data_IF_823421879015
#
_entry.id   IF_823421879015
#
_cell.length_a   1.000
_cell.length_b   1.000
_cell.length_c   1.000
_cell.angle_alpha   90.00
_cell.angle_beta   90.00
_cell.angle_gamma   90.00
#
_symmetry.space_group_name_H-M   'P 1'
#
loop_
_entity.id
_entity.type
_entity.pdbx_description
1 polymer ?
#
# COMPACT_ATOMS: atom_id res chain seq x y z
N UNK A 1 1.27 -10.80 5.67
CA UNK A 1 2.04 -9.95 5.29
C UNK A 1 2.50 -8.28 5.16
N UNK A 2 3.07 -7.68 4.72
CA UNK A 2 3.83 -6.34 5.40
C UNK A 2 2.96 -6.09 3.74
N UNK A 3 2.34 -5.13 3.73
CA UNK A 3 1.74 -4.10 2.96
C UNK A 3 2.08 -2.44 2.32
N UNK A 4 2.51 -1.79 1.44
CA UNK A 4 1.87 -0.60 1.46
C UNK A 4 1.08 -0.04 0.26
N UNK A 5 0.32 0.82 0.64
CA UNK A 5 -0.75 1.41 -0.13
C UNK A 5 -0.25 2.10 -1.00
N UNK A 6 -0.27 1.45 -2.26
CA UNK A 6 0.26 2.59 -3.65
C UNK A 6 -0.95 3.52 -4.01
N UNK A 7 -2.34 3.40 -3.76
CA UNK A 7 -3.22 4.09 -4.14
C UNK A 7 -4.08 4.22 -2.76
N UNK A 8 -5.37 5.26 -2.53
CA UNK A 8 -6.06 5.44 -1.79
C UNK A 8 -7.27 4.34 -1.96
N UNK A 9 -7.90 3.35 -1.40
CA UNK A 9 -8.56 2.58 -1.41
C UNK A 9 -9.53 2.54 -0.10
N UNK A 10 -10.64 1.49 -0.11
CA UNK A 10 -11.70 0.97 0.63
C UNK A 10 -11.57 -0.15 0.89
N UNK A 11 -11.28 -0.92 2.02
CA UNK A 11 -10.56 -2.44 2.02
C UNK A 11 -11.52 -2.51 3.32
N UNK A 12 -11.06 -3.96 3.64
CA UNK A 12 -11.39 -4.43 4.82
C UNK A 12 -10.64 -4.36 6.06
N UNK A 13 -11.26 -3.67 6.96
CA UNK A 13 -10.91 -2.77 8.13
C UNK A 13 -9.47 -4.36 8.83
N UNK A 14 -10.28 -4.72 9.17
CA UNK A 14 -9.99 -6.51 9.82
C UNK A 14 -9.02 -7.06 9.10
N UNK A 15 -9.36 -7.41 7.82
CA UNK A 15 -7.88 -8.14 7.49
C UNK A 15 -6.68 -7.37 7.05
N UNK A 16 -6.96 -5.74 6.71
CA UNK A 16 -5.55 -5.02 7.09
C UNK A 16 -5.03 -4.57 8.49
N UNK A 17 -5.60 -5.06 9.36
CA UNK A 17 -5.13 -4.71 10.96
C UNK A 17 -5.23 -3.10 11.53
N UNK A 18 -6.27 -2.76 10.39
CA UNK A 18 -6.91 -0.83 11.42
C UNK A 18 -7.85 -1.01 11.22
N UNK A 19 -8.07 0.47 11.81
CA UNK A 19 -9.13 0.93 13.06
C UNK A 19 -10.36 1.09 11.81
N UNK A 20 -10.06 1.82 10.46
CA UNK A 20 -10.35 2.26 9.35
C UNK A 20 -10.19 1.81 8.12
N UNK A 21 -11.74 1.30 7.26
CA UNK A 21 -11.12 0.74 6.21
C UNK A 21 -10.65 1.15 5.26
N UNK A 22 -10.40 3.18 5.05
CA UNK A 22 -10.28 4.01 4.72
C UNK A 22 -8.70 3.79 4.26
N UNK A 23 -8.20 3.45 3.56
CA UNK A 23 -6.69 3.44 3.51
C UNK A 23 -6.62 4.51 2.08
N UNK A 24 -4.90 5.04 2.58
CA UNK A 24 -4.21 6.11 2.11
C UNK A 24 -3.41 6.18 1.42
N UNK A 25 -3.01 6.13 0.10
CA UNK A 25 -1.91 6.04 -0.46
C UNK A 25 -0.63 6.29 0.21
N UNK A 26 0.64 5.36 -0.13
CA UNK A 26 1.37 5.58 0.91
C UNK A 26 1.37 5.07 2.29
N UNK A 27 0.16 4.29 2.60
CA UNK A 27 -0.26 4.23 4.14
C UNK A 27 0.94 2.11 4.40
N UNK A 28 1.56 2.44 4.97
CA UNK A 28 2.26 1.02 5.35
C UNK A 28 0.92 -0.35 6.24
N UNK A 29 1.00 -1.17 5.86
CA UNK A 29 0.78 -2.21 6.84
C UNK A 29 1.29 -3.57 6.97
N UNK A 30 1.30 -3.26 8.37
CA UNK A 30 2.14 -4.39 8.94
C UNK A 30 1.44 -5.81 9.26
N UNK A 31 1.44 -7.10 9.41
CA UNK A 31 0.64 -8.31 10.00
C UNK A 31 -1.00 -8.44 9.26
N UNK A 32 -0.56 -7.90 7.86
CA UNK A 32 -2.10 -7.99 6.92
C UNK A 32 -2.04 -9.32 6.27
N UNK A 33 -3.59 -10.13 6.42
CA UNK A 33 -3.66 -11.42 5.65
C UNK A 33 -3.11 -11.33 5.03
N UNK A 34 -2.44 -12.90 4.53
CA UNK A 34 -1.20 -13.13 3.26
C UNK A 34 -2.59 -12.59 1.91
N UNK A 35 -3.85 -13.64 2.27
CA UNK A 35 -4.60 -13.82 1.17
C UNK A 35 -5.16 -12.52 0.62
N UNK A 36 -5.84 -11.66 0.99
CA UNK A 36 -5.83 -10.40 1.53
C UNK A 36 -5.03 -9.38 0.79
N UNK A 37 -3.86 -9.72 1.15
CA UNK A 37 -2.38 -9.02 0.65
C UNK A 37 -2.21 -8.92 -0.91
N UNK A 38 -1.86 -10.29 -1.15
CA UNK A 38 -1.93 -10.69 -2.78
C UNK A 38 -3.04 -10.15 -3.29
N UNK A 39 -4.32 -10.21 -3.12
CA UNK A 39 -5.53 -9.91 -3.74
C UNK A 39 -5.34 -8.22 -3.86
N UNK A 40 -4.86 -7.40 -2.83
CA UNK A 40 -4.21 -6.03 -3.17
C UNK A 40 -2.97 -5.58 -4.04
N UNK A 41 -2.12 -6.64 -3.64
CA UNK A 41 -1.03 -6.51 -4.96
C UNK A 41 -1.33 -6.76 -6.22
N UNK A 42 -2.03 -8.04 -6.61
CA UNK A 42 -2.57 -8.54 -7.90
C UNK A 42 -3.63 -7.23 -8.42
N UNK A 43 -4.24 -6.69 -7.31
CA UNK A 43 -4.74 -5.41 -8.66
C UNK A 43 -3.89 -4.31 -8.75
N UNK A 44 -2.74 -3.87 -7.84
CA UNK A 44 -2.41 -3.10 -7.87
C UNK A 44 -2.34 -1.74 -7.02
N UNK A 45 -3.27 -2.29 -5.87
CA UNK A 45 -3.78 -1.09 -5.28
C UNK A 45 -2.97 -1.19 -3.74
N UNK A 46 -1.75 -1.82 -3.70
CA UNK A 46 -0.79 -2.33 -2.74
C UNK A 46 0.21 -3.07 -3.69
N UNK A 47 1.55 -2.34 -2.79
CA UNK A 47 3.01 -3.57 -2.90
C UNK A 47 3.31 -4.37 -1.75
N UNK A 48 3.94 -5.68 -1.92
CA UNK A 48 5.06 -6.41 -0.93
C UNK A 48 5.89 -5.27 -0.43
N UNK A 49 6.06 -5.10 1.11
CA UNK A 49 7.52 -5.04 1.52
C UNK A 49 7.94 -5.60 2.42
N UNK A 50 9.05 -6.05 2.12
CA UNK A 50 10.04 -7.23 2.71
C UNK A 50 10.87 -6.49 3.63
N UNK A 51 11.17 -5.39 4.06
CA UNK A 51 11.73 -4.52 4.53
C UNK A 51 11.17 -3.67 5.25
N UNK A 52 10.82 -3.31 6.65
CA UNK A 52 10.38 -2.10 7.29
C UNK A 52 11.41 -0.37 6.78
N UNK A 53 11.07 -0.44 5.09
CA UNK A 53 11.68 0.64 4.58
C UNK A 53 10.71 1.87 5.25
N UNK A 54 11.47 2.21 6.01
CA UNK A 54 10.50 3.94 7.02
C UNK A 54 10.49 4.84 5.37
N UNK A 55 9.33 5.00 5.05
CA UNK A 55 9.29 5.49 3.65
C UNK A 55 10.66 6.50 3.58
N UNK A 56 11.84 6.19 2.13
CA UNK A 56 12.33 6.97 1.55
C UNK A 56 11.62 7.63 0.70
N UNK A 57 11.55 9.02 0.80
CA UNK A 57 10.82 10.02 -0.13
C UNK A 57 10.93 9.38 -1.24
N UNK A 58 10.64 8.73 -2.44
CA UNK A 58 10.68 8.21 -3.16
C UNK A 58 9.74 9.69 -3.70
N UNK A 59 10.64 10.73 -4.27
CA UNK A 59 10.00 11.93 -5.31
C UNK A 59 8.83 11.63 -6.18
N UNK A 60 7.88 12.65 -5.77
CA UNK A 60 6.90 12.65 -6.73
C UNK A 60 7.54 12.39 -8.16
N UNK A 61 7.26 11.39 -9.26
CA UNK A 61 7.09 11.00 -10.48
C UNK A 61 7.11 12.72 -11.09
N UNK A 62 8.07 13.08 -11.18
CA UNK A 62 8.06 14.39 -11.80
C UNK A 62 7.74 14.29 -13.14
N UNK A 63 6.54 15.02 -13.36
CA UNK A 63 6.09 14.50 -15.10
C UNK A 63 7.07 15.02 -16.08
N UNK A 64 8.04 14.10 -16.70
CA UNK A 64 8.12 14.59 -17.95
C UNK A 64 7.14 14.60 -18.80
N UNK A 65 6.57 16.01 -18.76
CA UNK A 65 6.32 16.47 -20.29
C UNK A 65 7.88 16.49 -20.83
N UNK A 66 8.12 16.13 -22.28
CA UNK A 66 9.10 16.29 -23.16
C UNK A 66 7.90 16.52 -24.25
N UNK A 67 7.74 17.84 -24.98
CA UNK A 67 7.36 18.54 -26.16
C UNK A 67 7.59 17.56 -26.89
#
# INVERSE_FOLDING_TARGET
MNIKATWGFVGDAAKLGTESAKVKAGQVFEGVDDEYAHILIGKGLAEEVTEVIKPKETKPASGKETK
#
